data_IF_370513431433
#
_entry.id   IF_370513431433
#
_cell.length_a   1.000
_cell.length_b   1.000
_cell.length_c   1.000
_cell.angle_alpha   90.00
_cell.angle_beta   90.00
_cell.angle_gamma   90.00
#
_symmetry.space_group_name_H-M   'P 1'
#
loop_
_entity.id
_entity.type
_entity.pdbx_description
1 polymer ?
#
# COMPACT_ATOMS: atom_id res chain seq x y z
N UNK A 1 -39.86 5.16 -24.71
CA UNK A 1 -39.83 4.85 -23.10
C UNK A 1 -38.65 4.03 -23.21
N UNK A 2 -37.80 4.55 -22.31
CA UNK A 2 -36.48 4.22 -22.23
C UNK A 2 -35.49 5.64 -21.73
N UNK A 3 -35.79 6.39 -22.22
CA UNK A 3 -34.73 7.94 -21.81
C UNK A 3 -34.98 8.36 -20.83
N UNK A 4 -36.25 8.31 -20.33
CA UNK A 4 -36.94 8.88 -19.59
C UNK A 4 -37.05 8.06 -17.71
N UNK A 5 -36.72 6.76 -17.99
CA UNK A 5 -36.87 6.06 -16.34
C UNK A 5 -34.94 6.60 -16.19
N UNK A 6 -34.01 6.67 -16.73
CA UNK A 6 -32.56 7.20 -16.09
C UNK A 6 -32.69 8.38 -15.78
N UNK A 7 -33.23 9.26 -15.89
CA UNK A 7 -33.67 11.21 -15.87
C UNK A 7 -34.10 11.09 -14.83
N UNK A 8 -35.54 10.46 -14.44
CA UNK A 8 -36.44 10.23 -13.62
C UNK A 8 -35.90 9.88 -12.46
N UNK A 9 -35.20 8.52 -12.31
CA UNK A 9 -34.24 8.35 -10.99
C UNK A 9 -33.23 9.56 -10.73
N UNK A 10 -32.57 9.87 -11.66
CA UNK A 10 -31.46 10.67 -11.52
C UNK A 10 -32.00 12.37 -10.80
N UNK A 11 -33.46 12.54 -11.23
CA UNK A 11 -34.18 13.65 -10.51
C UNK A 11 -34.06 13.40 -9.17
N UNK A 12 -35.18 12.08 -8.88
CA UNK A 12 -34.74 11.96 -7.47
C UNK A 12 -34.08 11.58 -6.38
N UNK A 13 -33.45 11.28 -6.91
CA UNK A 13 -31.84 10.71 -5.57
C UNK A 13 -31.12 12.25 -5.94
N UNK A 14 -31.07 12.47 -7.57
CA UNK A 14 -30.07 14.01 -7.81
C UNK A 14 -29.47 15.09 -6.99
N UNK A 15 -30.29 15.50 -5.66
CA UNK A 15 -29.45 16.40 -4.50
C UNK A 15 -29.49 16.02 -2.67
N UNK A 16 -29.74 14.73 -2.83
CA UNK A 16 -30.27 14.13 -1.28
C UNK A 16 -29.28 12.73 -1.24
N UNK A 17 -28.36 12.85 -2.17
CA UNK A 17 -27.31 11.51 -1.88
C UNK A 17 -26.56 11.74 -0.73
N UNK A 18 -25.89 12.66 -0.48
CA UNK A 18 -25.42 13.06 1.13
C UNK A 18 -25.92 12.73 2.09
N UNK A 19 -27.32 13.34 2.28
CA UNK A 19 -27.74 12.91 3.60
C UNK A 19 -28.23 11.35 3.49
N UNK A 20 -28.39 10.89 2.67
CA UNK A 20 -28.79 9.38 2.38
C UNK A 20 -28.16 8.29 2.66
N UNK A 21 -26.68 8.47 2.38
CA UNK A 21 -25.57 8.02 1.87
C UNK A 21 -24.34 7.96 2.88
N UNK A 22 -24.26 9.25 3.80
CA UNK A 22 -23.52 9.98 4.99
C UNK A 22 -23.56 8.60 6.27
N UNK A 23 -22.56 7.67 5.94
CA UNK A 23 -21.80 7.09 7.15
C UNK A 23 -22.05 8.02 8.12
N UNK A 24 -22.97 8.07 9.50
CA UNK A 24 -22.22 8.99 10.60
C UNK A 24 -21.27 8.07 10.99
N UNK A 25 -19.52 8.56 11.52
CA UNK A 25 -18.43 8.68 11.65
C UNK A 25 -17.83 7.20 10.32
N UNK A 26 -17.70 7.53 9.46
CA UNK A 26 -17.14 6.57 8.62
C UNK A 26 -15.67 7.05 8.27
N UNK A 27 -15.46 8.03 8.36
CA UNK A 27 -13.86 8.56 8.33
C UNK A 27 -13.18 8.55 10.00
N UNK A 28 -12.58 8.31 10.17
CA UNK A 28 -11.53 7.75 11.27
C UNK A 28 -11.25 9.11 11.95
N UNK A 29 -11.95 9.44 12.77
CA UNK A 29 -11.86 10.82 14.13
C UNK A 29 -11.01 11.60 13.29
N UNK A 30 -10.65 12.99 13.32
CA UNK A 30 -9.10 13.19 12.80
C UNK A 30 -7.87 13.26 14.72
N UNK A 31 -8.58 12.96 15.52
CA UNK A 31 -7.49 12.45 16.55
C UNK A 31 -7.15 10.95 16.26
N UNK A 32 -7.70 10.24 15.60
CA UNK A 32 -6.96 8.91 15.54
C UNK A 32 -6.27 8.44 14.06
N UNK A 33 -6.31 10.00 12.96
CA UNK A 33 -5.70 10.01 11.65
C UNK A 33 -4.16 10.11 12.34
N UNK A 34 -3.42 9.17 11.54
CA UNK A 34 -1.86 9.80 11.34
C UNK A 34 -1.30 11.03 10.88
N UNK A 35 -1.17 11.76 12.41
CA UNK A 35 -0.54 13.16 12.05
C UNK A 35 1.10 13.02 11.41
N UNK A 36 0.96 13.52 9.94
CA UNK A 36 1.82 13.76 9.22
C UNK A 36 2.89 14.69 9.52
N UNK A 37 4.29 14.71 10.40
CA UNK A 37 5.17 15.67 11.10
C UNK A 37 4.72 17.27 10.21
N UNK A 38 4.29 18.02 10.33
CA UNK A 38 3.69 18.93 9.88
C UNK A 38 4.90 20.12 9.85
N UNK A 39 6.04 19.89 10.87
CA UNK A 39 7.31 20.85 11.18
C UNK A 39 8.51 20.22 10.04
N UNK A 40 9.13 21.32 9.62
CA UNK A 40 10.38 20.82 8.56
C UNK A 40 11.47 20.28 8.92
N UNK A 41 11.99 20.23 10.24
CA UNK A 41 12.86 19.87 10.88
C UNK A 41 12.44 17.93 11.43
N UNK A 42 11.12 18.18 11.90
CA UNK A 42 11.13 16.89 12.12
C UNK A 42 10.88 15.75 11.08
N UNK A 43 10.24 16.28 9.98
CA UNK A 43 10.57 15.46 8.37
C UNK A 43 11.87 15.16 8.18
N UNK A 44 12.73 16.33 8.02
CA UNK A 44 14.07 16.02 8.10
C UNK A 44 14.80 14.43 8.58
N UNK A 45 14.63 14.68 10.16
CA UNK A 45 14.88 13.99 11.02
C UNK A 45 14.57 12.14 10.58
N UNK A 46 13.41 12.22 10.20
CA UNK A 46 12.66 10.95 10.22
C UNK A 46 12.72 10.60 8.70
N UNK A 47 13.27 11.30 7.72
CA UNK A 47 13.87 11.59 6.41
C UNK A 47 15.36 10.23 6.25
N UNK A 48 16.16 11.40 7.47
CA UNK A 48 17.59 10.62 7.75
C UNK A 48 17.68 9.71 8.27
N UNK A 49 16.44 8.91 9.03
CA UNK A 49 16.56 7.92 9.79
C UNK A 49 15.90 6.74 8.98
N UNK A 50 15.00 6.75 7.87
CA UNK A 50 14.80 6.07 7.48
C UNK A 50 16.13 5.78 5.92
N UNK A 51 16.30 6.46 5.54
CA UNK A 51 17.67 6.53 4.54
C UNK A 51 18.85 5.88 5.42
N UNK A 52 18.77 5.81 6.74
CA UNK A 52 20.41 5.28 7.33
C UNK A 52 19.48 3.53 7.39
N UNK A 53 18.29 3.53 7.69
CA UNK A 53 17.56 2.15 7.50
C UNK A 53 17.83 1.30 6.18
N UNK A 54 17.23 1.90 5.07
CA UNK A 54 17.22 2.02 4.00
C UNK A 54 19.14 1.31 3.50
N UNK A 55 19.71 1.86 4.02
CA UNK A 55 20.93 1.60 3.66
C UNK A 55 21.63 0.46 4.26
N UNK A 56 21.88 0.52 5.69
CA UNK A 56 21.99 -1.09 5.71
C UNK A 56 21.46 -1.83 5.78
N UNK A 57 20.08 -2.34 5.68
CA UNK A 57 19.31 -3.26 4.79
C UNK A 57 19.83 -3.79 3.41
N UNK A 58 19.82 -2.60 2.91
CA UNK A 58 21.06 -2.73 1.44
C UNK A 58 22.28 -3.65 1.92
N UNK A 59 22.98 -2.72 2.58
CA UNK A 59 24.19 -3.46 2.85
C UNK A 59 24.38 -5.28 3.43
N UNK A 60 23.40 -5.74 4.84
CA UNK A 60 23.04 -6.62 4.64
C UNK A 60 22.25 -7.67 4.02
N UNK A 61 21.44 -7.39 2.90
CA UNK A 61 21.71 -8.05 2.08
C UNK A 61 22.59 -8.59 0.69
N UNK A 62 23.71 -7.32 0.51
CA UNK A 62 24.78 -8.01 -0.21
C UNK A 62 25.92 -8.78 0.67
N UNK A 63 26.30 -8.47 1.96
CA UNK A 63 26.80 -9.01 2.76
C UNK A 63 26.27 -10.81 2.95
N UNK A 64 24.79 -11.11 2.65
CA UNK A 64 24.30 -12.55 2.73
C UNK A 64 24.44 -13.13 1.21
N UNK A 65 24.06 -12.20 0.22
CA UNK A 65 24.52 -12.82 -1.01
C UNK A 65 25.74 -13.28 -1.29
N UNK A 66 26.85 -12.56 -0.75
CA UNK A 66 28.35 -13.04 -0.69
C UNK A 66 28.65 -13.98 0.40
N UNK A 67 27.93 -14.49 1.24
CA UNK A 67 28.21 -14.97 1.91
C UNK A 67 27.55 -16.56 1.79
N UNK A 68 26.56 -16.83 0.88
CA UNK A 68 25.83 -17.49 0.47
C UNK A 68 26.20 -18.39 -1.24
N UNK A 69 27.15 -18.94 -1.13
CA UNK A 69 27.24 -19.77 -2.71
C UNK A 69 26.30 -19.90 -3.21
N UNK A 70 26.19 -19.88 -4.74
CA UNK A 70 24.55 -19.64 -5.59
C UNK A 70 24.24 -21.17 -5.03
N UNK A 71 23.11 -21.54 -4.54
CA UNK A 71 22.37 -22.74 -4.43
C UNK A 71 22.22 -23.11 -6.34
N UNK A 72 23.08 -24.26 -5.88
CA UNK A 72 22.99 -24.92 -7.58
C UNK A 72 21.64 -25.60 -6.99
N UNK A 73 20.57 -26.10 -7.69
CA UNK A 73 19.56 -26.70 -8.32
C UNK A 73 20.33 -28.05 -8.54
N UNK A 74 19.72 -28.72 -7.59
CA UNK A 74 20.63 -30.23 -7.67
C UNK A 74 20.01 -30.98 -8.76
N UNK A 75 20.18 -31.31 -9.85
CA UNK A 75 20.12 -31.85 -10.75
C UNK A 75 19.21 -33.22 -10.53
N UNK A 76 18.12 -33.31 -11.17
CA UNK A 76 17.28 -34.31 -10.65
C UNK A 76 17.43 -35.71 -11.94
N UNK A 77 18.28 -36.85 -11.47
CA UNK A 77 19.19 -37.51 -11.88
C UNK A 77 17.56 -38.42 -12.14
N UNK A 78 17.17 -38.63 -13.70
CA UNK A 78 16.14 -38.66 -14.57
C UNK A 78 17.26 -40.25 -14.65
N UNK A 79 18.35 -41.01 -14.23
CA UNK A 79 18.57 -42.08 -15.04
C UNK A 79 17.79 -43.79 -14.17
N UNK A 80 16.62 -43.54 -14.76
CA UNK A 80 15.97 -44.95 -14.81
C UNK A 80 15.48 -45.71 -16.21
N UNK A 81 17.05 -46.65 -16.77
CA UNK A 81 16.64 -47.65 -17.72
C UNK A 81 15.59 -47.83 -18.78
N UNK A 82 16.80 -48.00 -20.00
CA UNK A 82 16.63 -49.18 -20.38
C UNK A 82 15.66 -48.86 -22.10
#
# INVERSE_FOLDING_TARGET
>A
MYVMFPIGIMYYFGTNLDERFSVPDFWPKPEHANKVPFDKDEIHAELQRLRARRLYLRDKRLENETRQPPLHPSEDQGNDRS
#
